data_IF_369554616076
#
_entry.id   IF_369554616076
#
_cell.length_a   1.000
_cell.length_b   1.000
_cell.length_c   1.000
_cell.angle_alpha   90.00
_cell.angle_beta   90.00
_cell.angle_gamma   90.00
#
_symmetry.space_group_name_H-M   'P 1'
#
loop_
_entity.id
_entity.type
_entity.pdbx_description
1 polymer ?
#
# COMPACT_ATOMS: atom_id res chain seq x y z
N UNK A 1 -16.45 -4.43 5.52
CA UNK A 1 -15.98 -4.18 4.00
C UNK A 1 -15.32 -2.75 4.17
N UNK A 2 -14.42 -2.49 2.66
CA UNK A 2 -13.39 -1.36 2.80
C UNK A 2 -13.97 -0.55 1.58
N UNK A 3 -14.11 0.80 1.53
CA UNK A 3 -14.60 1.67 0.53
C UNK A 3 -13.27 1.26 -1.04
N UNK A 4 -12.03 1.13 -0.52
CA UNK A 4 -11.35 0.95 -1.23
C UNK A 4 -10.32 -0.47 -0.84
N UNK A 5 -9.46 -0.71 -1.61
CA UNK A 5 -8.31 -1.66 -1.70
C UNK A 5 -7.64 -1.41 -2.55
N UNK A 6 -5.90 -1.12 -2.04
CA UNK A 6 -5.11 -0.38 -2.96
C UNK A 6 -3.98 -2.17 -3.01
N UNK A 7 -3.56 -2.42 -4.10
CA UNK A 7 -2.90 -3.42 -4.19
C UNK A 7 -1.56 -3.32 -4.86
N UNK A 8 -0.54 -3.03 -3.43
CA UNK A 8 0.95 -2.71 -3.93
C UNK A 8 1.00 -1.88 -3.29
N UNK A 9 2.30 -1.56 -2.16
CA UNK A 9 2.70 -0.80 -0.99
C UNK A 9 4.07 -0.63 -1.66
N UNK A 10 4.14 -0.11 -3.12
CA UNK A 10 5.36 0.86 -3.38
C UNK A 10 4.51 1.82 -3.13
N UNK A 11 5.69 3.57 -3.76
CA UNK A 11 5.27 4.59 -3.54
C UNK A 11 3.73 5.13 -4.06
N UNK A 12 3.79 4.62 -5.68
CA UNK A 12 2.18 4.84 -6.07
C UNK A 12 1.29 4.67 -5.47
N UNK A 13 1.06 2.82 -4.63
CA UNK A 13 0.21 2.53 -3.76
C UNK A 13 -0.34 3.00 -2.19
N UNK A 14 1.47 3.44 -1.91
CA UNK A 14 0.83 4.50 -0.73
C UNK A 14 0.45 5.55 -0.62
N UNK A 15 1.15 6.60 -1.58
CA UNK A 15 0.57 7.48 -1.66
C UNK A 15 -1.16 7.51 -2.27
N UNK A 16 -1.19 6.55 -3.20
CA UNK A 16 -3.02 7.00 -3.44
C UNK A 16 -3.93 6.35 -2.21
N UNK A 17 -3.50 5.31 -1.41
CA UNK A 17 -4.16 5.06 -0.28
C UNK A 17 -3.91 6.26 1.24
N UNK A 18 -3.03 6.75 1.27
CA UNK A 18 -2.98 7.90 1.99
C UNK A 18 -3.70 9.55 1.48
N UNK A 19 -3.73 9.21 0.18
CA UNK A 19 -5.12 10.75 -0.58
C UNK A 19 -6.30 9.95 -0.14
N UNK A 20 -6.42 8.66 -0.05
CA UNK A 20 -7.78 8.13 -0.29
C UNK A 20 -8.27 8.15 1.30
N UNK A 21 -7.53 8.01 1.94
CA UNK A 21 -7.72 8.00 3.69
C UNK A 21 -7.92 9.15 3.66
N UNK A 22 -7.18 10.79 3.37
CA UNK A 22 -7.74 12.06 3.38
C UNK A 22 -9.31 12.21 3.15
N UNK A 23 -9.84 11.49 2.48
CA UNK A 23 -11.29 11.99 2.09
C UNK A 23 -12.12 10.74 2.69
N UNK A 24 -11.54 10.28 4.08
CA UNK A 24 -12.12 9.53 4.65
C UNK A 24 -12.77 8.05 4.74
N UNK A 25 -12.12 7.80 3.71
CA UNK A 25 -12.78 6.58 2.96
C UNK A 25 -12.05 5.25 3.63
N UNK A 26 -12.50 4.16 4.33
CA UNK A 26 -12.38 3.17 4.84
C UNK A 26 -11.14 1.80 3.91
N UNK A 27 -9.75 2.52 3.62
CA UNK A 27 -9.39 1.50 2.90
C UNK A 27 -8.13 0.88 3.56
N UNK A 28 -7.67 -0.52 2.59
CA UNK A 28 -6.99 -0.96 2.61
C UNK A 28 -5.70 -1.25 1.71
N UNK A 29 -4.58 -1.37 1.95
CA UNK A 29 -3.12 -1.45 1.60
C UNK A 29 -3.22 -2.96 1.48
N UNK A 30 -2.88 -3.88 0.13
CA UNK A 30 -2.47 -4.94 0.85
C UNK A 30 -1.00 -4.77 -0.28
N UNK A 31 0.05 -5.19 0.24
CA UNK A 31 1.34 -5.83 0.07
C UNK A 31 1.94 -6.66 0.09
N UNK A 32 2.44 -7.61 -0.95
CA UNK A 32 3.37 -8.57 -0.50
C UNK A 32 5.11 -8.28 0.05
N UNK A 33 5.82 -8.08 -0.62
CA UNK A 33 6.81 -7.80 -0.39
C UNK A 33 7.28 -5.63 -0.20
N UNK A 34 8.41 -5.18 -0.20
CA UNK A 34 9.14 -3.79 -0.53
C UNK A 34 8.98 -3.75 -1.69
N UNK A 35 9.10 -4.55 -2.62
CA UNK A 35 8.76 -4.26 -4.11
C UNK A 35 9.74 -3.63 -4.53
N UNK A 36 10.26 -3.50 -5.82
CA UNK A 36 11.15 -3.31 -6.44
C UNK A 36 12.15 -2.04 -5.85
N UNK A 37 11.69 -0.96 -5.16
CA UNK A 37 12.31 -0.08 -4.58
C UNK A 37 12.69 -0.29 -3.48
N UNK A 38 12.07 -1.20 -2.44
CA UNK A 38 12.69 -1.54 -1.58
C UNK A 38 14.41 -2.48 -1.88
N UNK A 39 14.77 -2.34 -3.29
CA UNK A 39 15.78 -3.51 -3.60
C UNK A 39 17.25 -2.55 -3.77
N UNK A 40 16.45 -1.32 -3.60
CA UNK A 40 17.51 -0.07 -4.27
C UNK A 40 18.39 0.16 -2.79
N UNK A 41 19.59 0.46 -3.10
CA UNK A 41 20.38 0.20 -1.95
C UNK A 41 20.73 1.96 -1.64
N UNK A 42 20.26 3.11 -2.76
CA UNK A 42 20.49 4.49 -3.01
C UNK A 42 19.69 5.66 -3.55
N UNK A 43 19.04 5.94 -2.99
CA UNK A 43 18.37 6.83 -3.67
C UNK A 43 18.73 8.43 -2.92
N UNK A 44 18.93 9.02 -4.51
CA UNK A 44 19.26 10.45 -4.09
C UNK A 44 18.77 11.56 -4.36
N UNK A 45 17.97 11.23 -5.83
CA UNK A 45 16.65 12.00 -6.10
C UNK A 45 15.14 11.93 -5.76
N UNK A 46 14.77 11.43 -4.51
CA UNK A 46 13.59 11.66 -3.91
C UNK A 46 13.90 12.98 -3.08
N UNK A 47 12.86 13.96 -3.63
CA UNK A 47 12.62 15.52 -2.58
C UNK A 47 12.17 15.10 -1.30
N UNK A 48 12.80 16.12 -0.40
CA UNK A 48 12.92 16.13 0.43
C UNK A 48 13.62 15.00 1.94
N UNK A 49 14.61 14.67 1.28
CA UNK A 49 15.96 14.00 1.54
C UNK A 49 16.90 14.40 1.54
N UNK A 50 17.43 14.79 2.36
CA UNK A 50 18.68 15.76 2.17
C UNK A 50 20.13 15.13 1.86
N UNK A 51 19.57 13.77 2.44
CA UNK A 51 21.06 12.56 2.23
C UNK A 51 20.17 11.54 1.88
N UNK A 52 21.15 10.33 0.89
CA UNK A 52 21.27 9.11 0.49
C UNK A 52 20.38 8.49 1.37
N UNK A 53 18.91 8.11 1.11
CA UNK A 53 18.41 6.95 1.56
C UNK A 53 17.99 5.59 0.91
N UNK A 54 17.89 4.68 1.09
CA UNK A 54 17.90 2.86 0.75
C UNK A 54 16.39 2.99 0.64
N UNK A 55 16.20 2.17 -0.46
CA UNK A 55 14.45 1.76 -1.00
C UNK A 55 13.86 1.55 -0.09
N UNK A 56 14.51 -0.01 0.75
CA UNK A 56 13.89 -0.04 2.22
C UNK A 56 13.39 1.04 2.85
N UNK A 57 14.00 1.77 3.51
CA UNK A 57 13.97 2.84 4.53
C UNK A 57 13.32 3.65 4.09
N UNK A 58 12.69 3.88 2.77
CA UNK A 58 11.49 4.59 2.24
C UNK A 58 10.36 3.86 2.27
N UNK A 59 10.53 2.64 1.45
CA UNK A 59 9.33 2.34 1.97
C UNK A 59 8.76 2.00 2.92
N UNK A 60 9.41 1.86 3.97
CA UNK A 60 9.41 1.32 5.51
C UNK A 60 8.67 2.88 5.81
N UNK A 61 9.17 3.66 5.43
CA UNK A 61 8.56 5.04 6.11
C UNK A 61 7.30 5.68 5.70
N UNK A 62 7.50 4.89 4.37
CA UNK A 62 5.79 5.24 3.42
C UNK A 62 4.90 4.43 3.89
N UNK A 63 4.94 2.90 4.77
CA UNK A 63 4.32 1.78 5.37
C UNK A 63 3.94 2.41 6.12
N UNK A 64 4.87 2.93 7.39
CA UNK A 64 4.41 3.76 8.55
C UNK A 64 3.67 5.47 8.57
N UNK A 65 4.10 5.91 7.73
CA UNK A 65 3.09 7.43 7.57
C UNK A 65 2.22 6.75 6.85
N UNK A 66 1.27 5.78 6.05
CA UNK A 66 0.25 5.23 5.62
C UNK A 66 -0.77 5.03 7.28
N UNK A 67 0.00 4.31 8.05
CA UNK A 67 -0.43 3.78 8.72
C UNK A 67 -0.87 4.23 9.90
N UNK A 68 -0.34 5.55 10.11
CA UNK A 68 -0.62 6.90 10.97
C UNK A 68 -0.96 7.58 10.56
N UNK A 69 -2.12 7.33 8.92
CA UNK A 69 -2.73 8.06 9.23
C UNK A 69 -4.18 7.41 8.97
N UNK A 70 -4.26 6.65 9.28
CA UNK A 70 -5.16 5.39 9.20
C UNK A 70 -5.84 4.16 7.91
N UNK A 71 -4.51 4.36 7.09
CA UNK A 71 -4.67 3.05 5.94
C UNK A 71 -4.33 1.35 7.66
N UNK A 72 -5.22 0.79 6.67
CA UNK A 72 -4.73 -0.31 7.49
C UNK A 72 -4.08 -1.22 5.92
N UNK A 73 -2.84 -1.37 6.69
CA UNK A 73 -2.04 -2.25 5.59
C UNK A 73 -2.02 -4.12 6.21
N UNK A 74 -1.58 -4.66 5.47
CA UNK A 74 -1.34 -6.32 5.36
C UNK A 74 -0.64 -6.62 4.44
N UNK A 75 0.68 -7.87 4.76
CA UNK A 75 1.35 -7.94 4.21
C UNK A 75 0.76 -9.54 3.72
N UNK A 76 0.38 -9.55 2.40
CA UNK A 76 0.17 -10.86 1.78
C UNK A 76 -0.07 -10.81 0.54
N UNK A 77 -0.11 -11.79 0.02
CA UNK A 77 0.00 -12.30 -1.35
C UNK A 77 -1.76 -11.91 -2.04
N UNK A 78 -1.95 -11.15 -3.05
CA UNK A 78 -3.39 -11.26 -3.80
C UNK A 78 -3.04 -12.81 -4.87
N UNK A 79 -4.04 -13.36 -4.54
CA UNK A 79 -3.86 -14.62 -5.64
C UNK A 79 -5.17 -14.17 -6.59
N UNK A 80 -6.55 -13.90 -6.21
CA UNK A 80 -7.45 -13.46 -7.85
C UNK A 80 -8.64 -12.09 -7.00
N UNK A 81 -8.96 -11.23 -7.69
CA UNK A 81 -10.07 -10.40 -7.69
C UNK A 81 -11.01 -10.81 -8.60
N UNK A 82 -12.45 -11.04 -7.84
CA UNK A 82 -13.44 -11.50 -8.42
C UNK A 82 -14.26 -9.75 -8.36
N UNK A 83 -15.37 -9.29 -9.28
CA UNK A 83 -16.46 -8.41 -8.97
C UNK A 83 -17.93 -8.99 -9.46
N UNK A 84 -18.82 -9.24 -8.47
CA UNK A 84 -19.77 -9.81 -8.94
C UNK A 84 -20.61 -8.70 -8.27
N UNK A 85 -21.09 -7.98 -7.35
CA UNK A 85 -21.49 -6.62 -7.20
C UNK A 85 -20.23 -5.84 -6.55
N UNK A 86 -19.32 -6.18 -5.47
CA UNK A 86 -18.50 -5.39 -5.19
C UNK A 86 -17.18 -6.25 -5.48
N UNK A 87 -16.43 -6.03 -5.07
CA UNK A 87 -15.29 -6.73 -5.20
C UNK A 87 -14.44 -7.72 -4.49
N UNK A 88 -14.45 -8.35 -4.60
CA UNK A 88 -13.88 -9.61 -3.65
C UNK A 88 -12.32 -9.80 -4.11
N UNK A 89 -11.61 -9.96 -2.99
CA UNK A 89 -9.59 -9.93 -3.34
C UNK A 89 -9.59 -11.06 -2.37
N UNK A 90 -8.72 -11.85 -2.79
CA UNK A 90 -8.01 -13.39 -2.16
C UNK A 90 -7.15 -13.16 -2.25
N UNK A 91 -6.48 -13.58 -0.77
CA UNK A 91 -5.20 -13.65 -0.78
C UNK A 91 -4.38 -15.12 -0.23
N UNK A 92 -3.48 -14.97 0.02
CA UNK A 92 -3.10 -16.66 0.33
C UNK A 92 -3.42 -16.63 1.56
N UNK A 93 -3.92 -16.28 2.40
CA UNK A 93 -4.70 -15.96 3.83
C UNK A 93 -6.16 -15.76 4.18
N UNK A 94 -6.78 -14.81 3.22
CA UNK A 94 -7.97 -14.33 3.82
C UNK A 94 -8.80 -13.88 2.52
N UNK A 95 -9.90 -13.66 2.64
CA UNK A 95 -10.48 -12.83 1.54
C UNK A 95 -11.29 -11.11 2.51
N UNK A 96 -10.81 -10.40 1.48
CA UNK A 96 -11.89 -8.97 1.96
C UNK A 96 -12.54 -8.09 0.71
N UNK A 97 -13.41 -7.45 0.98
CA UNK A 97 -14.77 -6.98 0.25
C UNK A 97 -14.75 -5.75 0.37
N UNK A 98 -14.29 -5.08 -1.09
CA UNK A 98 -14.43 -3.78 -1.37
C UNK A 98 -15.31 -3.21 -2.21
N UNK A 99 -15.41 -1.65 -2.53
CA UNK A 99 -16.46 -0.92 -3.39
C UNK A 99 -15.70 -0.64 -4.90
N UNK A 100 -14.42 -0.33 -4.48
CA UNK A 100 -13.47 -0.68 -5.91
C UNK A 100 -12.23 -0.69 -5.27
#
# INVERSE_FOLDING_TARGET
MYDVIVIGGGPAGASAAIYLQRFRLKVLMIMKDLGTLGSTSHIDNYWAFANTVSGTELVEQGILQAERLGVTVVKEEVISIDNFNDYLVKTTKQEYQAKT
#
